data_IF_600267284651
#
_entry.id   IF_600267284651
#
_cell.length_a   1.000
_cell.length_b   1.000
_cell.length_c   1.000
_cell.angle_alpha   90.00
_cell.angle_beta   90.00
_cell.angle_gamma   90.00
#
_symmetry.space_group_name_H-M   'P 1'
#
loop_
_entity.id
_entity.type
_entity.pdbx_description
1 polymer ?
#
# COMPACT_ATOMS: atom_id res chain seq x y z
N UNK A 1 6.45 7.50 6.95
CA UNK A 1 6.95 6.45 7.14
C UNK A 1 8.46 6.46 7.41
N UNK A 2 9.02 5.99 8.44
CA UNK A 2 9.92 6.48 9.17
C UNK A 2 11.19 6.09 8.63
N UNK A 3 11.62 5.65 7.44
CA UNK A 3 11.87 5.17 6.46
C UNK A 3 13.34 5.17 6.67
N UNK A 4 14.33 6.15 6.90
CA UNK A 4 15.69 6.36 7.08
C UNK A 4 16.30 5.96 8.75
N UNK A 5 15.21 6.26 9.26
CA UNK A 5 15.40 5.74 10.76
C UNK A 5 15.39 4.36 11.36
N UNK A 6 14.91 3.35 10.21
CA UNK A 6 15.23 1.59 10.02
C UNK A 6 16.65 1.06 9.80
N UNK A 7 16.69 2.26 8.28
CA UNK A 7 18.20 2.05 7.47
C UNK A 7 18.54 3.14 7.13
N UNK A 8 19.68 3.96 7.88
CA UNK A 8 20.32 5.54 7.70
C UNK A 8 20.73 5.14 6.33
N UNK A 9 21.10 4.62 5.07
CA UNK A 9 21.54 4.54 4.37
C UNK A 9 20.44 5.19 3.21
N UNK A 10 19.46 4.71 3.36
CA UNK A 10 18.45 5.36 2.33
C UNK A 10 18.24 6.95 2.28
N UNK A 11 19.19 7.66 2.89
CA UNK A 11 19.41 8.97 2.81
C UNK A 11 20.98 9.80 3.40
N UNK A 12 21.43 10.72 2.90
CA UNK A 12 22.35 10.98 3.31
C UNK A 12 22.99 11.54 4.92
N UNK A 13 24.30 11.36 4.98
CA UNK A 13 24.59 11.82 5.92
C UNK A 13 24.16 13.19 6.80
N UNK A 14 23.05 13.15 8.13
CA UNK A 14 22.34 14.69 8.82
C UNK A 14 21.73 14.72 7.85
N UNK A 15 20.89 14.01 7.15
CA UNK A 15 19.50 14.05 6.60
C UNK A 15 18.50 13.00 6.25
N UNK A 16 17.29 13.05 6.92
CA UNK A 16 15.90 12.32 6.75
C UNK A 16 15.13 12.27 5.74
N UNK A 17 14.80 10.57 5.44
CA UNK A 17 13.96 10.61 3.77
C UNK A 17 12.57 10.55 5.07
N UNK A 18 11.60 11.24 4.46
CA UNK A 18 10.69 11.39 5.26
C UNK A 18 9.66 10.96 4.24
N UNK A 19 8.48 9.89 4.14
CA UNK A 19 7.06 9.64 3.29
C UNK A 19 6.00 10.24 3.96
N UNK A 20 5.03 10.88 3.04
CA UNK A 20 3.70 10.91 3.43
C UNK A 20 2.57 10.23 2.35
N UNK A 21 1.38 9.63 2.73
CA UNK A 21 0.52 9.23 2.16
C UNK A 21 -0.67 9.72 1.55
N UNK A 22 -1.66 10.05 0.85
CA UNK A 22 -2.86 10.51 1.11
C UNK A 22 -3.83 9.91 0.41
N UNK A 23 -4.85 9.99 0.53
CA UNK A 23 -5.86 9.65 -0.59
C UNK A 23 -6.64 10.83 -1.01
N UNK A 24 -6.39 10.59 -2.85
CA UNK A 24 -6.34 11.94 -3.34
C UNK A 24 -8.17 11.09 -4.38
N UNK A 25 -8.82 12.63 -4.44
CA UNK A 25 -10.04 12.66 -5.65
C UNK A 25 -9.52 12.48 -6.67
N UNK A 26 -10.14 11.54 -7.63
CA UNK A 26 -9.91 11.17 -8.66
C UNK A 26 -10.47 12.03 -9.90
N UNK A 27 -11.38 12.81 -8.66
CA UNK A 27 -12.26 13.90 -10.27
C UNK A 27 -12.02 14.80 -9.82
N UNK A 28 -10.60 15.49 -8.85
CA UNK A 28 -10.11 16.97 -8.88
C UNK A 28 -8.61 16.76 -9.93
N UNK A 29 -7.99 17.70 -10.25
CA UNK A 29 -7.22 17.94 -10.80
C UNK A 29 -5.94 17.51 -10.04
N UNK A 30 -4.98 16.62 -10.29
CA UNK A 30 -4.21 15.92 -9.68
C UNK A 30 -3.08 17.46 -8.95
N UNK A 31 -2.62 17.96 -9.54
CA UNK A 31 -1.99 19.53 -9.25
C UNK A 31 -2.80 20.22 -7.82
N UNK A 32 -3.81 20.41 -8.07
CA UNK A 32 -4.66 20.56 -6.98
C UNK A 32 -5.26 19.37 -5.67
N UNK A 33 -4.89 18.35 -5.61
CA UNK A 33 -4.64 17.43 -4.91
C UNK A 33 -3.03 17.13 -3.98
N UNK A 34 -2.38 17.33 -4.81
CA UNK A 34 -0.85 17.24 -4.83
C UNK A 34 -0.58 18.69 -3.48
N UNK A 35 -0.99 19.96 -4.47
CA UNK A 35 -1.09 21.12 -3.11
C UNK A 35 -1.94 21.18 -1.91
N UNK A 36 -2.77 20.42 -1.62
CA UNK A 36 -2.92 20.71 -0.42
C UNK A 36 -2.75 18.97 0.14
N UNK A 37 -2.05 18.38 -0.26
CA UNK A 37 -1.51 17.48 0.47
C UNK A 37 -0.14 17.94 1.50
N UNK A 38 0.64 18.70 0.18
CA UNK A 38 2.02 20.10 0.95
C UNK A 38 1.01 20.97 2.34
N UNK A 39 0.71 21.60 1.68
CA UNK A 39 -0.47 22.71 2.59
C UNK A 39 -0.59 21.97 4.01
N UNK A 40 -1.28 20.53 3.99
CA UNK A 40 -1.94 20.06 5.07
C UNK A 40 -0.20 19.60 5.88
N UNK A 41 0.77 19.06 5.59
CA UNK A 41 2.03 18.95 5.80
C UNK A 41 2.40 20.12 6.59
N UNK A 42 2.45 21.09 5.91
CA UNK A 42 3.12 22.70 6.66
C UNK A 42 2.18 23.11 7.60
N UNK A 43 1.20 22.55 7.40
CA UNK A 43 0.20 23.53 8.75
C UNK A 43 0.07 22.56 9.63
N UNK A 44 0.65 21.15 9.96
CA UNK A 44 0.87 20.24 10.74
C UNK A 44 2.61 20.37 11.59
N UNK A 45 3.01 20.44 10.44
CA UNK A 45 4.76 20.42 10.62
C UNK A 45 5.43 21.78 10.30
N UNK A 46 5.07 23.29 10.12
CA UNK A 46 5.54 24.19 9.62
C UNK A 46 6.67 24.37 9.25
N UNK A 47 7.66 24.24 10.37
CA UNK A 47 9.34 24.31 9.77
C UNK A 47 9.83 23.15 8.67
N UNK A 48 9.32 22.71 8.61
CA UNK A 48 9.65 21.27 7.55
C UNK A 48 9.78 21.63 6.01
N UNK A 49 9.05 22.94 5.25
CA UNK A 49 8.99 23.59 4.43
C UNK A 49 10.55 23.89 4.49
N UNK A 50 11.07 24.37 5.34
CA UNK A 50 12.52 25.22 4.90
C UNK A 50 13.64 24.44 5.42
N UNK A 51 13.57 23.12 5.60
CA UNK A 51 14.58 22.31 5.81
C UNK A 51 14.23 20.84 4.28
N UNK A 52 13.46 20.69 3.35
CA UNK A 52 13.17 20.46 2.95
C UNK A 52 14.30 20.48 1.26
N UNK A 53 15.44 19.45 0.71
CA UNK A 53 16.25 19.60 0.11
C UNK A 53 16.30 19.13 -1.37
N UNK A 54 15.04 17.93 -0.87
CA UNK A 54 14.98 17.09 -2.23
C UNK A 54 13.10 16.96 -1.94
N UNK A 55 12.32 16.83 -2.89
CA UNK A 55 10.95 16.61 -2.83
C UNK A 55 10.44 15.43 -3.91
N UNK A 56 10.06 15.07 -3.84
CA UNK A 56 9.56 13.65 -4.96
C UNK A 56 7.94 13.57 -4.76
N UNK A 57 6.87 13.95 -5.82
CA UNK A 57 5.56 13.66 -6.07
C UNK A 57 5.08 12.48 -6.57
N UNK A 58 4.37 11.85 -6.06
CA UNK A 58 3.89 9.99 -6.62
C UNK A 58 2.66 10.08 -6.75
N UNK A 59 2.04 10.29 -7.87
CA UNK A 59 0.91 9.65 -7.72
C UNK A 59 0.32 8.24 -8.81
N UNK A 60 0.14 7.36 -7.86
CA UNK A 60 -0.24 5.93 -8.04
C UNK A 60 -1.33 5.55 -8.17
N UNK A 61 -1.62 5.45 -9.21
CA UNK A 61 -3.18 4.99 -9.92
C UNK A 61 -3.35 3.31 -9.59
N UNK A 62 -4.51 2.83 -8.66
CA UNK A 62 -4.22 1.83 -8.41
C UNK A 62 -4.92 0.91 -9.61
N UNK A 63 -3.95 0.26 -10.65
CA UNK A 63 -4.33 -0.35 -11.20
C UNK A 63 -4.76 -1.94 -11.32
N UNK A 64 -4.54 -2.50 -9.85
CA UNK A 64 -4.78 -3.94 -9.74
C UNK A 64 -4.96 -4.35 -8.47
N UNK A 65 -4.31 -3.52 -7.44
CA UNK A 65 -4.76 -3.61 -5.73
C UNK A 65 -5.28 -2.68 -5.52
N UNK A 66 -6.28 -1.91 -5.54
CA UNK A 66 -6.96 -0.82 -5.00
C UNK A 66 -7.23 -1.19 -3.40
N UNK A 67 -6.69 -0.37 -2.75
CA UNK A 67 -6.71 0.10 -1.58
C UNK A 67 -8.05 0.52 -1.12
N UNK A 68 -9.11 -0.01 -1.02
CA UNK A 68 -10.18 0.64 -1.18
C UNK A 68 -10.41 0.30 0.26
N UNK A 69 -11.51 1.57 0.72
CA UNK A 69 -11.96 1.23 1.99
C UNK A 69 -13.27 0.39 2.00
N UNK A 70 -14.17 -0.11 0.82
CA UNK A 70 -14.99 -0.57 0.83
C UNK A 70 -14.94 -1.86 0.34
N UNK A 71 -13.53 -2.35 -0.43
CA UNK A 71 -13.55 -3.28 -1.16
C UNK A 71 -14.46 -4.46 -0.81
N UNK A 72 -14.39 -5.31 -1.54
CA UNK A 72 -14.64 -6.73 -1.65
C UNK A 72 -13.44 -7.67 -1.56
N UNK A 73 -13.20 -8.57 -0.93
CA UNK A 73 -12.18 -9.55 -1.15
C UNK A 73 -12.27 -11.18 -1.60
N UNK A 74 -11.78 -11.34 -2.49
CA UNK A 74 -12.71 -12.22 -3.34
C UNK A 74 -12.23 -14.04 -2.63
N UNK A 75 -12.70 -14.57 -2.75
CA UNK A 75 -12.25 -16.20 -1.65
C UNK A 75 -11.82 -16.57 -2.80
N UNK A 76 -10.65 -17.37 -2.11
CA UNK A 76 -9.72 -18.54 -2.74
C UNK A 76 -10.02 -19.45 -3.61
N UNK A 77 -11.05 -20.17 -3.15
CA UNK A 77 -12.17 -20.75 -4.23
C UNK A 77 -12.59 -20.54 -5.80
N UNK A 78 -12.13 -20.83 -6.86
CA UNK A 78 -12.97 -20.23 -7.92
C UNK A 78 -14.07 -21.25 -8.51
N UNK A 79 -14.93 -20.91 -9.42
CA UNK A 79 -15.75 -21.74 -9.92
C UNK A 79 -15.42 -22.77 -10.26
N UNK A 80 -13.50 -22.85 -11.40
CA UNK A 80 -13.29 -23.74 -11.86
C UNK A 80 -12.46 -24.86 -11.02
N UNK A 81 -12.91 -26.07 -11.19
CA UNK A 81 -11.79 -27.00 -10.23
C UNK A 81 -10.55 -26.87 -10.08
N UNK A 82 -9.82 -27.24 -9.23
CA UNK A 82 -8.68 -27.03 -8.90
C UNK A 82 -7.89 -25.85 -9.42
N UNK A 83 -8.48 -24.79 -9.87
CA UNK A 83 -8.05 -23.46 -9.69
C UNK A 83 -7.91 -22.66 -8.45
N UNK A 84 -7.44 -22.12 -7.83
CA UNK A 84 -7.54 -21.30 -6.83
C UNK A 84 -6.81 -19.60 -6.80
N UNK A 85 -7.34 -19.26 -6.21
CA UNK A 85 -6.65 -17.38 -6.26
C UNK A 85 -5.73 -17.04 -5.18
N UNK A 86 -4.72 -16.29 -5.10
CA UNK A 86 -4.12 -15.98 -3.91
C UNK A 86 -3.45 -14.27 -4.51
N UNK A 87 -3.49 -13.55 -3.27
CA UNK A 87 -2.94 -12.45 -3.45
C UNK A 87 -3.11 -11.04 -2.15
N UNK A 88 -3.20 -10.03 -2.27
CA UNK A 88 -3.85 -8.78 -1.69
C UNK A 88 -4.98 -8.85 -1.75
N UNK A 89 -6.31 -9.41 -2.98
CA UNK A 89 -7.25 -9.11 -3.00
C UNK A 89 -8.23 -10.48 -2.23
N UNK A 90 -7.17 -11.48 -1.68
CA UNK A 90 -8.16 -12.51 -1.72
C UNK A 90 -8.11 -12.98 -0.15
N UNK A 91 -7.35 -11.95 0.85
CA UNK A 91 -7.41 -11.94 2.72
C UNK A 91 -7.83 -11.07 3.25
N UNK A 92 -8.88 -10.86 3.47
CA UNK A 92 -8.91 -9.53 4.46
C UNK A 92 -8.06 -9.37 5.49
N UNK A 93 -6.97 -10.00 5.95
CA UNK A 93 -6.50 -9.65 7.11
C UNK A 93 -4.82 -9.01 7.05
N UNK A 94 -4.30 -7.99 7.48
CA UNK A 94 -3.17 -7.56 7.51
C UNK A 94 -3.73 -6.26 6.13
N UNK A 95 -2.50 -5.59 5.36
CA UNK A 95 -2.23 -4.80 3.98
C UNK A 95 -0.89 -5.46 3.73
N UNK A 96 -0.99 -5.41 2.12
CA UNK A 96 0.35 -5.28 1.38
C UNK A 96 0.94 -6.66 1.35
N UNK A 97 1.85 -7.05 1.53
CA UNK A 97 3.00 -8.28 1.38
C UNK A 97 2.38 -9.08 2.07
N UNK A 98 2.27 -8.54 3.56
CA UNK A 98 1.53 -9.08 4.55
C UNK A 98 0.41 -10.22 4.57
N UNK A 99 -0.36 -9.27 3.80
CA UNK A 99 -1.70 -9.82 3.59
C UNK A 99 -1.72 -10.92 2.05
N UNK A 100 -1.05 -10.31 1.30
CA UNK A 100 -0.35 -11.28 0.14
C UNK A 100 0.18 -13.06 0.99
N UNK A 101 1.29 -12.40 1.94
CA UNK A 101 1.21 -13.50 2.68
C UNK A 101 0.63 -14.59 3.28
N UNK A 102 -0.91 -14.03 3.99
CA UNK A 102 -1.68 -15.18 4.66
C UNK A 102 -2.65 -15.63 3.43
N UNK A 103 -3.12 -15.03 2.70
CA UNK A 103 -3.69 -15.31 1.23
C UNK A 103 -3.89 -16.80 0.68
N UNK A 104 -1.88 -16.67 1.29
CA UNK A 104 -1.15 -18.48 0.56
C UNK A 104 -1.26 -19.24 1.39
N UNK A 105 -1.12 -19.23 2.74
CA UNK A 105 -1.58 -19.67 4.28
C UNK A 105 -2.79 -20.42 4.14
N UNK A 106 -3.71 -19.64 4.00
CA UNK A 106 -5.30 -20.15 3.37
C UNK A 106 -5.41 -20.43 2.45
N UNK A 107 -5.15 -20.51 1.18
CA UNK A 107 -4.43 -21.37 -0.38
C UNK A 107 -4.15 -22.74 0.20
N UNK A 108 -3.14 -23.21 0.99
CA UNK A 108 -2.81 -23.80 1.31
C UNK A 108 -3.60 -24.66 1.99
N UNK A 109 -3.99 -24.11 3.24
CA UNK A 109 -5.20 -24.51 3.73
C UNK A 109 -6.55 -25.29 2.78
N UNK A 110 -6.89 -24.49 1.96
CA UNK A 110 -8.52 -24.59 1.20
C UNK A 110 -7.51 -26.02 0.23
N UNK A 111 -6.39 -25.97 -0.55
CA UNK A 111 -5.98 -27.50 -0.95
C UNK A 111 -6.16 -28.38 -0.09
N UNK A 112 -5.75 -28.48 0.93
CA UNK A 112 -5.52 -29.62 1.57
C UNK A 112 -6.63 -29.97 2.20
N UNK A 113 -8.14 -29.03 2.56
CA UNK A 113 -9.24 -29.80 2.68
C UNK A 113 -10.18 -30.31 1.44
N UNK A 114 -9.14 -29.60 0.23
CA UNK A 114 -10.05 -30.00 -1.34
C UNK A 114 -9.32 -31.89 -1.69
N UNK A 115 -8.30 -32.13 -0.76
CA UNK A 115 -7.33 -33.15 -0.72
C UNK A 115 -6.74 -32.84 -2.18
N UNK A 116 -6.10 -31.82 -2.64
CA UNK A 116 -4.96 -31.58 -3.86
C UNK A 116 -3.86 -30.85 -3.12
N UNK A 117 -3.73 -31.11 -2.05
CA UNK A 117 -2.51 -30.67 -1.06
C UNK A 117 -1.81 -32.16 -0.83
N UNK A 118 -0.49 -32.86 -1.03
CA UNK A 118 -0.27 -33.95 -1.02
C UNK A 118 0.41 -34.06 0.72
#
# INVERSE_FOLDING_TARGET
MPISNYDPTLSPPGKQLVGFAFAIDDSSPEKKEIKKAHETIYKVVPDIQDHVEMQHDQVTIPEKAAVTINGHFAGIRTPVRNLYVAGTDTDSRSMGVTRAAYSIIEMLRILNEDSNLH
#
